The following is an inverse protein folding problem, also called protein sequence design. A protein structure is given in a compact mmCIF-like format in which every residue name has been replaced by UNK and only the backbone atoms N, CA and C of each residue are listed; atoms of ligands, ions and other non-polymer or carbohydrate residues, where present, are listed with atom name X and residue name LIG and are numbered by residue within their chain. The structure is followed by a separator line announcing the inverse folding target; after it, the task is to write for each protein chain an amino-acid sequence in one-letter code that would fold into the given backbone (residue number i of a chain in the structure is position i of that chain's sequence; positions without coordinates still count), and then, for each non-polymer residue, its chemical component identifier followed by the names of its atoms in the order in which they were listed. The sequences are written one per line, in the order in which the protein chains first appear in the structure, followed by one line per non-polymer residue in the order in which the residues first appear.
data_IF_002840903344
#
_entry.id   IF_002840903344
#
_cell.length_a   1.000
_cell.length_b   1.000
_cell.length_c   1.000
_cell.angle_alpha   90.00
_cell.angle_beta   90.00
_cell.angle_gamma   90.00
#
_symmetry.space_group_name_H-M   'P 1'
#
loop_
_entity.id
_entity.type
_entity.pdbx_description
1 polymer ?
#
# COMPACT_ATOMS: atom_id res chain seq x y z
N UNK A 1 -14.72 -10.74 22.70
CA UNK A 1 -16.13 -9.35 22.68
C UNK A 1 -17.31 -9.99 21.52
N UNK A 2 -18.43 -9.74 21.90
CA UNK A 2 -19.16 -10.03 20.70
C UNK A 2 -20.78 -9.14 20.65
N UNK A 3 -21.19 -9.70 19.12
CA UNK A 3 -22.26 -8.28 18.52
C UNK A 3 -23.36 -8.55 19.95
N UNK A 4 -23.52 -7.06 20.02
CA UNK A 4 -24.58 -6.22 21.14
C UNK A 4 -26.26 -6.34 19.85
N UNK A 5 -27.20 -6.69 21.08
CA UNK A 5 -28.96 -6.74 20.32
C UNK A 5 -29.64 -5.86 21.62
N UNK A 6 -30.43 -5.11 21.03
CA UNK A 6 -31.52 -4.42 22.22
C UNK A 6 -32.43 -5.04 21.77
N UNK A 7 -33.60 -5.85 22.54
CA UNK A 7 -34.83 -6.51 21.75
C UNK A 7 -35.98 -5.51 23.25
N UNK A 8 -37.02 -5.57 23.13
CA UNK A 8 -37.76 -5.52 24.32
C UNK A 8 -38.61 -6.68 24.32
N UNK A 9 -38.52 -7.40 25.35
CA UNK A 9 -39.69 -8.41 25.74
C UNK A 9 -41.07 -8.55 26.17
N UNK A 10 -41.75 -8.72 25.27
CA UNK A 10 -42.87 -8.47 25.58
C UNK A 10 -43.70 -9.87 25.92
N UNK A 11 -44.83 -10.12 26.49
CA UNK A 11 -45.44 -11.03 26.94
C UNK A 11 -46.78 -11.74 26.19
N UNK A 12 -46.65 -12.88 25.28
CA UNK A 12 -47.56 -13.55 24.46
C UNK A 12 -49.27 -13.16 25.58
N UNK A 13 -50.11 -13.02 25.09
CA UNK A 13 -51.42 -12.56 25.77
C UNK A 13 -52.06 -14.01 26.08
N UNK A 14 -51.70 -14.85 24.66
CA UNK A 14 -52.48 -16.43 24.74
C UNK A 14 -51.41 -17.23 25.63
N UNK A 15 -49.96 -17.51 25.40
CA UNK A 15 -49.63 -18.35 25.34
C UNK A 15 -48.56 -17.87 27.03
N UNK A 16 -48.60 -16.72 27.55
CA UNK A 16 -47.65 -16.75 28.41
C UNK A 16 -46.09 -16.91 28.12
N UNK A 17 -45.90 -16.94 27.01
CA UNK A 17 -44.16 -17.30 26.37
C UNK A 17 -44.02 -15.50 26.26
N UNK A 18 -42.42 -15.37 26.26
CA UNK A 18 -42.02 -14.48 25.79
C UNK A 18 -41.72 -14.42 24.47
N UNK A 19 -41.92 -12.61 24.34
CA UNK A 19 -41.84 -12.93 22.08
C UNK A 19 -40.65 -11.48 22.67
N UNK A 20 -39.76 -11.42 21.64
CA UNK A 20 -38.62 -10.60 21.80
C UNK A 20 -39.07 -9.84 20.32
N UNK A 21 -39.06 -8.25 20.69
CA UNK A 21 -38.99 -7.57 19.42
C UNK A 21 -37.71 -6.51 19.12
N UNK A 22 -37.75 -6.56 18.50
CA UNK A 22 -35.79 -6.42 17.66
C UNK A 22 -35.83 -4.85 17.61
N UNK A 23 -35.21 -3.96 18.52
CA UNK A 23 -34.76 -2.70 19.14
C UNK A 23 -33.42 -2.59 17.98
N UNK A 24 -33.03 -2.51 17.90
CA UNK A 24 -31.35 -2.20 17.41
C UNK A 24 -30.55 -3.81 17.58
N UNK A 25 -29.68 -3.94 16.61
CA UNK A 25 -28.35 -4.85 16.12
C UNK A 25 -27.18 -4.30 15.73
N UNK A 26 -26.35 -4.01 16.71
CA UNK A 26 -24.88 -4.06 15.64
C UNK A 26 -24.21 -5.41 16.01
N UNK A 27 -23.47 -5.57 14.67
CA UNK A 27 -22.63 -6.94 14.11
C UNK A 27 -21.73 -6.62 13.58
N UNK A 28 -20.30 -7.48 14.23
CA UNK A 28 -19.32 -7.42 13.40
C UNK A 28 -19.41 -8.06 12.43
N UNK A 29 -18.19 -8.22 11.24
CA UNK A 29 -17.80 -9.00 10.67
C UNK A 29 -18.18 -10.38 10.32
N UNK A 30 -18.93 -10.87 9.42
CA UNK A 30 -19.65 -9.93 8.08
C UNK A 30 -20.53 -8.98 9.05
N UNK A 31 -20.90 -8.45 8.52
CA UNK A 31 -22.24 -7.18 9.08
C UNK A 31 -23.32 -7.80 8.77
N UNK A 32 -24.34 -8.03 9.18
CA UNK A 32 -25.98 -8.70 8.66
C UNK A 32 -26.25 -7.23 8.16
N UNK A 33 -27.24 -7.66 7.25
CA UNK A 33 -28.40 -6.42 6.66
C UNK A 33 -29.30 -6.42 7.52
N UNK A 34 -29.16 -4.70 7.00
CA UNK A 34 -30.39 -4.12 8.41
C UNK A 34 -29.56 -4.39 10.08
N UNK A 35 -28.28 -3.85 10.22
CA UNK A 35 -27.95 -3.90 11.14
C UNK A 35 -26.78 -2.87 11.13
N UNK A 36 -26.45 -2.13 12.43
CA UNK A 36 -25.56 -0.85 12.65
C UNK A 36 -24.06 -1.68 12.24
N UNK A 37 -23.00 -1.06 11.97
CA UNK A 37 -22.09 -1.36 11.25
C UNK A 37 -21.07 -1.30 12.36
N UNK A 38 -20.48 -2.56 12.88
CA UNK A 38 -20.01 -2.43 14.29
C UNK A 38 -18.36 -1.96 13.60
N UNK A 39 -17.97 -2.56 12.57
CA UNK A 39 -16.70 -2.34 11.61
C UNK A 39 -16.58 -1.48 10.62
N UNK A 40 -16.07 -0.35 10.55
CA UNK A 40 -15.98 0.35 9.16
C UNK A 40 -14.55 0.81 9.10
N UNK A 41 -13.40 0.56 8.58
CA UNK A 41 -12.51 1.67 8.08
C UNK A 41 -12.31 1.96 6.34
N UNK A 42 -11.68 3.14 6.55
CA UNK A 42 -11.04 3.61 5.17
C UNK A 42 -10.19 3.98 5.48
N UNK A 43 -9.53 3.69 4.09
CA UNK A 43 -8.14 3.53 3.88
C UNK A 43 -7.89 4.81 2.66
N UNK A 44 -7.34 5.64 2.91
CA UNK A 44 -6.47 6.69 1.73
C UNK A 44 -5.36 6.79 1.53
N UNK A 45 -4.61 7.23 0.33
CA UNK A 45 -3.55 7.67 0.19
C UNK A 45 -3.06 9.32 0.00
N UNK A 46 -2.35 9.83 0.53
CA UNK A 46 -2.35 11.22 0.53
C UNK A 46 -2.03 11.52 -1.03
N UNK A 47 -0.94 10.56 -2.03
CA UNK A 47 -0.52 10.85 -2.94
C UNK A 47 -0.97 9.34 -3.63
N UNK A 48 -1.80 9.73 -4.83
CA UNK A 48 -1.98 8.50 -5.35
C UNK A 48 -1.80 8.46 -6.62
N UNK A 49 -0.68 9.40 -7.44
CA UNK A 49 0.18 9.31 -8.23
C UNK A 49 1.12 10.09 -8.29
N UNK A 50 3.01 9.78 -7.83
CA UNK A 50 4.08 10.22 -7.74
C UNK A 50 4.91 10.17 -9.00
N UNK A 51 5.34 11.06 -9.55
CA UNK A 51 6.19 11.52 -10.40
C UNK A 51 7.33 11.88 -10.25
N UNK A 52 8.77 11.40 -10.89
CA UNK A 52 9.57 11.98 -11.21
C UNK A 52 10.74 11.90 -9.49
N UNK A 53 10.24 10.71 -9.20
CA UNK A 53 11.16 9.90 -8.60
C UNK A 53 13.08 9.94 -9.29
N UNK A 54 13.93 10.60 -8.13
CA UNK A 54 14.95 10.37 -8.50
C UNK A 54 15.73 8.39 -9.16
N UNK A 55 16.12 8.45 -9.83
CA UNK A 55 16.94 7.03 -10.05
C UNK A 55 17.49 6.46 -8.63
N UNK A 56 17.18 5.70 -8.11
CA UNK A 56 17.82 4.93 -6.92
C UNK A 56 17.64 5.73 -5.74
N UNK A 57 16.02 6.88 -5.96
CA UNK A 57 16.06 7.50 -4.91
C UNK A 57 14.73 6.45 -4.22
N UNK A 58 14.18 7.23 -3.07
CA UNK A 58 13.01 6.46 -2.36
C UNK A 58 12.47 7.76 -1.97
N UNK A 59 10.64 7.40 -2.59
CA UNK A 59 10.10 8.57 -1.85
C UNK A 59 9.19 8.02 -1.04
N UNK A 60 9.03 9.14 0.06
CA UNK A 60 8.02 9.04 0.92
C UNK A 60 6.36 9.41 0.30
N UNK A 61 5.49 8.56 0.97
CA UNK A 61 3.91 9.11 1.39
C UNK A 61 3.24 8.72 2.52
N UNK A 62 2.04 8.79 2.56
CA UNK A 62 1.49 8.51 3.10
C UNK A 62 -0.15 7.44 3.18
N UNK A 63 -0.48 6.89 4.29
CA UNK A 63 -1.36 5.70 3.84
C UNK A 63 -2.39 6.08 5.24
N UNK A 64 -3.50 7.18 5.29
CA UNK A 64 -4.18 7.40 5.95
C UNK A 64 -5.46 6.15 6.38
N UNK A 65 -5.29 5.85 7.45
CA UNK A 65 -6.21 4.58 8.07
C UNK A 65 -7.60 5.38 8.83
N UNK A 66 -8.58 5.34 8.79
CA UNK A 66 -9.85 6.20 9.91
C UNK A 66 -11.04 5.20 9.83
N UNK A 67 -10.94 5.27 10.97
CA UNK A 67 -12.53 4.49 12.05
C UNK A 67 -13.59 5.11 11.54
N UNK A 68 -14.29 4.67 10.27
CA UNK A 68 -15.83 5.40 10.54
C UNK A 68 -17.31 4.14 11.30
N UNK A 69 -16.62 3.61 12.04
CA UNK A 69 -17.68 2.90 12.82
C UNK A 69 -18.74 3.22 12.94
N UNK A 70 -20.49 2.82 12.68
CA UNK A 70 -21.59 3.75 13.65
C UNK A 70 -21.53 3.12 15.08
N UNK A 71 -20.64 2.05 15.42
CA UNK A 71 -21.17 1.89 16.96
C UNK A 71 -20.32 2.88 17.62
N UNK A 72 -19.52 3.87 17.18
CA UNK A 72 -18.97 4.45 18.20
C UNK A 72 -18.08 3.79 18.96
N UNK A 73 -17.55 3.00 18.72
CA UNK A 73 -16.42 2.24 19.33
C UNK A 73 -14.96 2.26 18.92
N UNK A 74 -13.88 2.16 19.77
CA UNK A 74 -12.77 1.61 19.54
C UNK A 74 -12.43 0.76 19.03
N UNK A 75 -11.95 0.75 17.51
CA UNK A 75 -11.47 -0.80 16.79
C UNK A 75 -10.25 -1.15 16.62
N UNK A 76 -9.45 -2.05 16.17
CA UNK A 76 -8.55 -2.56 16.30
C UNK A 76 -8.63 -2.50 14.58
N UNK A 77 -7.72 -2.26 13.40
CA UNK A 77 -7.60 -2.39 12.04
C UNK A 77 -6.34 -2.33 11.79
N UNK A 78 -5.97 -3.22 10.61
CA UNK A 78 -4.64 -3.63 9.95
C UNK A 78 -4.51 -3.31 8.62
N UNK A 79 -3.51 -2.75 8.64
CA UNK A 79 -2.41 -2.17 7.37
C UNK A 79 -1.60 -3.67 6.73
N UNK A 80 -1.69 -3.45 5.14
CA UNK A 80 -0.66 -4.31 4.51
C UNK A 80 -0.77 -3.74 3.35
N UNK A 81 0.66 -4.23 2.89
CA UNK A 81 1.14 -4.23 1.11
C UNK A 81 0.82 -5.25 0.72
N UNK A 82 -0.06 -5.77 -0.63
CA UNK A 82 -0.30 -6.38 -1.59
C UNK A 82 0.71 -7.16 -2.50
N UNK A 83 2.11 -7.54 -3.10
CA UNK A 83 2.77 -7.99 -3.75
C UNK A 83 2.46 -8.36 -4.82
N UNK A 84 1.04 -9.74 -4.56
CA UNK A 84 0.65 -10.34 -5.67
C UNK A 84 -0.38 -9.54 -6.66
N UNK A 85 -0.84 -8.37 -6.37
CA UNK A 85 -0.97 -7.18 -7.21
C UNK A 85 -1.02 -6.36 -7.70
N UNK A 86 0.49 -5.75 -7.05
CA UNK A 86 1.15 -4.58 -7.68
C UNK A 86 2.41 -5.03 -8.40
N UNK A 87 2.71 -4.05 -8.92
CA UNK A 87 3.92 -4.05 -9.91
C UNK A 87 5.06 -4.89 -9.17
N UNK A 88 5.66 -5.96 -9.71
CA UNK A 88 7.09 -6.47 -9.23
C UNK A 88 8.16 -5.52 -9.77
N UNK A 89 9.25 -5.55 -8.66
CA UNK A 89 10.46 -4.77 -8.44
C UNK A 89 10.49 -3.47 -8.14
N UNK A 90 9.38 -2.91 -7.01
CA UNK A 90 9.57 -2.40 -5.74
C UNK A 90 9.63 -2.59 -4.64
N UNK A 91 10.48 -1.82 -3.77
CA UNK A 91 10.54 -1.94 -2.44
C UNK A 91 9.73 -0.91 -1.76
N UNK A 92 8.57 -1.58 -1.13
CA UNK A 92 7.76 -0.68 0.04
C UNK A 92 7.92 -0.82 1.54
N UNK A 93 8.63 -0.06 2.38
CA UNK A 93 8.65 -0.04 3.66
C UNK A 93 7.41 0.72 4.43
N UNK A 94 7.11 0.18 5.11
CA UNK A 94 6.15 0.87 5.84
C UNK A 94 6.65 1.15 7.28
N UNK A 95 6.56 2.19 8.15
CA UNK A 95 6.85 2.66 9.12
C UNK A 95 8.69 2.16 8.86
N UNK A 96 9.05 1.69 8.65
CA UNK A 96 10.38 1.53 8.75
C UNK A 96 10.51 -0.19 8.68
N UNK A 97 9.17 -0.60 9.09
CA UNK A 97 9.12 -1.75 9.55
C UNK A 97 9.10 -3.80 8.19
N UNK A 98 8.57 -2.92 7.18
CA UNK A 98 8.64 -3.94 6.14
C UNK A 98 7.09 -4.04 5.52
N UNK A 99 6.37 -4.69 4.81
CA UNK A 99 4.93 -5.07 4.46
C UNK A 99 3.99 -5.23 5.07
N UNK A 100 4.20 -5.21 6.68
CA UNK A 100 2.79 -5.36 7.36
C UNK A 100 2.59 -6.84 7.23
N UNK A 101 1.26 -7.33 7.85
CA UNK A 101 0.47 -6.54 8.38
C UNK A 101 0.88 -5.65 9.62
N UNK A 102 0.43 -4.15 9.63
CA UNK A 102 0.46 -3.57 10.80
C UNK A 102 -0.69 -3.17 11.60
N UNK A 103 -1.20 -3.03 13.22
CA UNK A 103 -2.05 -2.49 13.44
C UNK A 103 -2.34 -1.36 14.02
N UNK A 104 -3.65 -0.53 14.13
CA UNK A 104 -3.47 0.32 14.65
C UNK A 104 -5.03 0.27 15.17
N UNK A 105 -5.32 0.87 16.59
CA UNK A 105 -5.86 1.07 17.52
C UNK A 105 -7.13 2.63 17.12
N UNK A 106 -7.83 2.44 17.19
CA UNK A 106 -8.56 3.68 16.42
C UNK A 106 -10.05 3.93 16.84
N UNK A 107 -10.33 5.46 17.70
CA UNK A 107 -11.33 5.60 18.60
C UNK A 107 -12.04 6.41 16.75
N UNK A 108 -13.37 6.51 17.29
CA UNK A 108 -14.27 6.60 16.02
C UNK A 108 -14.18 8.09 15.71
N UNK A 109 -14.00 8.32 14.68
CA UNK A 109 -13.78 9.31 13.14
C UNK A 109 -12.45 9.10 14.01
N UNK A 110 -11.55 8.91 14.09
CA UNK A 110 -9.75 9.02 14.42
C UNK A 110 -9.78 8.43 13.42
N UNK A 111 -8.01 8.77 13.15
CA UNK A 111 -7.15 8.12 11.62
C UNK A 111 -5.71 7.85 12.10
N UNK A 112 -5.19 7.57 11.60
CA UNK A 112 -3.58 7.24 12.11
C UNK A 112 -3.11 7.42 10.22
N UNK A 113 -1.99 7.96 10.17
CA UNK A 113 -1.24 7.70 8.98
C UNK A 113 0.10 7.29 9.08
N UNK A 114 0.11 6.24 8.17
CA UNK A 114 1.40 5.43 7.90
C UNK A 114 2.50 5.85 7.34
N UNK A 115 3.48 6.45 7.60
CA UNK A 115 4.34 6.66 6.48
C UNK A 115 5.11 5.45 6.04
N UNK A 116 4.88 5.56 4.41
CA UNK A 116 5.38 4.40 3.75
C UNK A 116 6.35 4.85 2.75
N UNK A 117 7.56 4.59 2.47
CA UNK A 117 8.45 4.74 1.25
C UNK A 117 8.00 3.74 0.47
N UNK A 118 8.91 3.86 -0.78
CA UNK A 118 9.05 2.93 -1.87
C UNK A 118 10.18 3.54 -2.43
N UNK A 119 11.05 2.51 -2.62
CA UNK A 119 12.36 2.47 -3.36
C UNK A 119 12.16 1.44 -4.45
N UNK A 120 13.45 1.64 -5.80
CA UNK A 120 13.45 1.09 -6.94
C UNK A 120 14.14 -0.17 -6.13
N UNK A 121 13.84 -1.69 -6.54
CA UNK A 121 14.26 -3.05 -6.29
C UNK A 121 15.30 -3.75 -7.72
N UNK A 122 14.54 -3.58 -9.03
CA UNK A 122 14.12 -3.90 -10.66
C UNK A 122 14.91 -2.49 -10.66
N UNK A 123 16.24 -1.48 -11.19
CA UNK A 123 16.42 -0.35 -12.03
C UNK A 123 15.81 -0.29 -13.15
N UNK A 124 15.25 -1.72 -13.91
CA UNK A 124 14.33 -1.34 -15.50
C UNK A 124 13.22 -1.30 -15.36
N UNK A 125 12.43 -0.97 -14.21
CA UNK A 125 11.53 -1.23 -13.50
C UNK A 125 11.16 0.58 -12.92
N UNK A 126 10.34 1.92 -14.25
CA UNK A 126 10.52 2.97 -13.45
C UNK A 126 8.61 3.08 -12.73
N UNK A 127 8.01 2.36 -13.73
CA UNK A 127 6.30 2.52 -13.29
C UNK A 127 6.00 1.35 -12.54
N UNK A 128 5.30 1.81 -11.03
CA UNK A 128 4.75 1.09 -10.03
C UNK A 128 3.11 1.53 -9.85
N UNK A 129 2.04 0.29 -10.34
CA UNK A 129 1.67 0.18 -9.56
C UNK A 129 1.23 -0.73 -8.14
N UNK A 130 1.12 0.05 -6.88
CA UNK A 130 1.03 -0.27 -6.02
C UNK A 130 -0.06 -0.52 -4.90
N UNK A 131 -0.88 -1.72 -4.32
CA UNK A 131 -1.91 -2.05 -4.06
C UNK A 131 -1.61 -2.60 -2.32
N UNK A 132 -2.62 -1.08 -1.54
CA UNK A 132 -2.63 -1.78 -0.13
C UNK A 132 -3.48 -2.16 0.47
N UNK A 133 -3.86 -2.66 1.31
CA UNK A 133 -5.53 -3.46 2.13
C UNK A 133 -5.83 -3.04 3.17
N UNK A 134 -6.61 -2.37 3.85
CA UNK A 134 -7.16 -2.65 5.39
C UNK A 134 -8.25 -3.30 5.36
N UNK A 135 -7.98 -3.74 6.38
CA UNK A 135 -8.62 -5.47 7.11
C UNK A 135 -9.32 -5.13 8.72
N UNK A 136 -10.71 -5.79 8.91
CA UNK A 136 -10.62 -5.24 10.41
C UNK A 136 -10.22 -6.89 11.44
N UNK A 137 -9.91 -6.47 12.49
CA UNK A 137 -9.80 -7.68 13.53
C UNK A 137 -10.36 -8.97 13.46
N UNK A 138 -11.15 -8.97 12.97
CA UNK A 138 -12.27 -10.70 12.86
C UNK A 138 -11.45 -11.14 11.68
N UNK A 139 -10.86 -10.45 10.85
CA UNK A 139 -10.59 -11.14 9.52
C UNK A 139 -9.10 -11.47 9.53
N UNK A 140 -8.25 -10.82 10.96
CA UNK A 140 -6.62 -11.08 11.18
C UNK A 140 -6.27 -11.22 10.48
N UNK A 141 -6.22 -10.47 9.28
CA UNK A 141 -5.05 -10.92 7.80
C UNK A 141 -5.63 -11.67 7.20
N UNK A 142 -6.63 -12.26 6.78
CA UNK A 142 -7.21 -13.81 5.92
C UNK A 142 -7.71 -11.91 4.72
N UNK A 143 -6.81 -13.05 3.66
CA UNK A 143 -6.74 -12.08 2.36
C UNK A 143 -7.89 -12.18 2.03
N UNK A 144 -9.06 -13.09 1.98
CA UNK A 144 -10.21 -13.03 1.48
C UNK A 144 -11.41 -12.19 2.28
N UNK A 145 -10.83 -11.19 2.93
CA UNK A 145 -11.85 -10.19 3.84
C UNK A 145 -11.10 -9.25 3.86
N UNK A 146 -10.10 -8.65 2.90
CA UNK A 146 -9.77 -7.01 2.66
C UNK A 146 -10.92 -6.57 2.29
N UNK A 147 -11.22 -5.85 3.49
CA UNK A 147 -12.75 -4.85 2.72
C UNK A 147 -12.35 -3.48 2.21
N UNK A 148 -11.11 -2.70 2.48
CA UNK A 148 -11.13 -1.91 2.08
C UNK A 148 -9.41 -1.83 1.08
N UNK A 149 -9.77 -1.26 0.12
CA UNK A 149 -8.24 -1.28 -0.96
C UNK A 149 -7.88 0.05 -1.32
N UNK A 150 -6.79 0.36 -1.25
CA UNK A 150 -6.13 1.64 -2.40
C UNK A 150 -5.24 1.31 -3.14
N UNK A 151 -4.90 2.20 -4.07
CA UNK A 151 -4.14 1.99 -5.14
C UNK A 151 -2.62 3.53 -5.11
N UNK A 152 -1.31 3.30 -5.06
CA UNK A 152 -0.81 4.39 -5.22
C UNK A 152 0.20 4.40 -6.56
N UNK A 153 0.13 5.10 -7.83
CA UNK A 153 0.80 4.83 -8.76
C UNK A 153 2.36 5.83 -8.37
N UNK A 154 3.69 4.77 -8.59
CA UNK A 154 4.76 5.67 -8.61
C UNK A 154 5.62 5.62 -9.86
N UNK A 155 6.29 6.78 -10.51
CA UNK A 155 7.04 6.81 -11.47
C UNK A 155 8.27 7.48 -11.02
N UNK A 156 9.52 6.44 -11.30
CA UNK A 156 10.92 7.05 -11.14
C UNK A 156 11.58 7.24 -12.42
N UNK A 157 12.56 8.47 -12.10
CA UNK A 157 12.90 8.69 -13.45
C UNK A 157 14.00 7.64 -13.97
N UNK A 158 14.36 7.41 -15.40
CA UNK A 158 15.01 6.62 -16.11
C UNK A 158 16.86 6.95 -15.33
N UNK A 159 17.11 5.99 -15.53
CA UNK A 159 18.70 5.98 -14.55
C UNK A 159 19.59 6.35 -15.94
N UNK A 160 19.03 6.48 -17.02
CA UNK A 160 20.41 6.41 -18.12
C UNK A 160 20.37 8.06 -18.97
N UNK A 161 21.46 8.41 -17.79
CA UNK A 161 22.17 9.61 -18.80
C UNK A 161 22.69 9.72 -20.07
N UNK A 162 22.60 10.26 -20.85
CA UNK A 162 22.80 11.13 -22.48
C UNK A 162 24.40 10.80 -22.37
N UNK A 163 24.91 9.86 -22.77
CA UNK A 163 26.17 9.86 -23.32
C UNK A 163 26.90 10.85 -24.22
N UNK A 164 26.99 12.48 -23.95
CA UNK A 164 27.54 13.27 -25.02
C UNK A 164 29.17 12.84 -25.39
N UNK A 165 29.25 12.20 -26.59
CA UNK A 165 30.35 12.36 -27.13
C UNK A 165 30.59 13.65 -28.62
N UNK A 166 31.39 14.15 -27.40
CA UNK A 166 32.15 15.92 -27.61
C UNK A 166 33.34 15.53 -29.13
N UNK A 167 33.13 15.64 -30.10
CA UNK A 167 34.14 15.64 -31.39
C UNK A 167 35.44 16.74 -30.73
N UNK A 168 36.55 16.28 -31.10
CA UNK A 168 37.48 17.34 -30.72
C UNK A 168 37.07 18.80 -31.84
N UNK A 169 37.53 19.86 -31.64
CA UNK A 169 37.39 20.75 -32.63
C UNK A 169 38.61 20.98 -33.34
N UNK A 170 38.25 21.10 -34.72
CA UNK A 170 38.91 21.80 -35.83
C UNK A 170 40.23 22.06 -35.24
N UNK A 171 41.68 21.73 -35.86
CA UNK A 171 42.91 21.75 -35.52
C UNK A 171 44.15 21.39 -34.78
N UNK A 172 43.18 19.78 -34.32
CA UNK A 172 44.11 19.03 -33.52
C UNK A 172 45.34 19.03 -34.21
N UNK A 173 46.33 18.99 -34.24
CA UNK A 173 47.84 18.41 -34.71
C UNK A 173 47.57 16.80 -34.11
N UNK A 174 47.52 16.19 -35.41
CA UNK A 174 47.87 14.72 -35.29
C UNK A 174 49.24 14.24 -35.42
N UNK A 175 50.06 13.62 -34.86
CA UNK A 175 50.99 13.08 -35.10
C UNK A 175 50.77 12.11 -36.11
N UNK A 176 51.83 11.35 -37.04
CA UNK A 176 51.19 10.44 -38.49
C UNK A 176 50.66 9.25 -37.62
N UNK A 177 51.12 8.80 -36.78
CA UNK A 177 49.88 7.32 -36.71
C UNK A 177 48.50 7.87 -36.57
N UNK A 178 47.98 6.79 -37.20
CA UNK A 178 46.29 6.92 -36.99
C UNK A 178 46.28 7.24 -35.69
N UNK A 179 44.93 8.10 -36.22
CA UNK A 179 44.84 8.70 -34.81
C UNK A 179 43.41 7.41 -33.90
N UNK A 180 44.03 6.76 -32.93
CA UNK A 180 43.35 6.19 -32.00
C UNK A 180 42.99 6.94 -30.94
N UNK A 181 41.70 7.04 -30.25
CA UNK A 181 40.80 7.66 -29.49
C UNK A 181 40.48 5.89 -28.27
N UNK A 182 41.83 5.60 -27.53
CA UNK A 182 41.19 4.69 -26.92
C UNK A 182 40.31 4.62 -26.23
N UNK A 183 38.96 4.61 -26.18
CA UNK A 183 38.01 4.65 -25.29
C UNK A 183 37.63 3.53 -24.73
N UNK A 184 37.44 3.27 -23.24
CA UNK A 184 37.33 2.67 -22.22
C UNK A 184 36.02 2.72 -21.96
N UNK A 185 35.03 1.91 -22.52
CA UNK A 185 33.64 1.82 -22.12
C UNK A 185 33.23 1.08 -21.33
N UNK A 186 33.26 1.69 -19.47
CA UNK A 186 32.70 0.81 -18.66
C UNK A 186 30.99 1.03 -18.90
N UNK A 187 30.58 -0.02 -19.64
CA UNK A 187 28.85 -0.49 -19.81
C UNK A 187 28.50 -0.86 -18.41
N UNK A 188 27.68 -0.25 -17.56
CA UNK A 188 26.38 -1.10 -16.55
C UNK A 188 25.73 -1.72 -17.29
N UNK A 189 25.61 -2.58 -18.05
CA UNK A 189 25.07 -3.99 -18.45
C UNK A 189 23.73 -4.25 -17.32
N UNK A 190 22.76 -4.06 -16.79
CA UNK A 190 22.01 -4.50 -15.89
C UNK A 190 21.43 -5.95 -17.03
N UNK A 191 21.84 -7.17 -15.87
CA UNK A 191 20.97 -8.35 -16.57
C UNK A 191 21.94 -9.32 -16.84
N UNK A 192 23.57 -9.47 -16.50
CA UNK A 192 24.62 -10.22 -17.06
C UNK A 192 25.31 -10.84 -15.50
N UNK A 193 24.46 -11.05 -14.63
CA UNK A 193 24.53 -12.38 -13.61
C UNK A 193 24.14 -13.51 -13.99
N UNK A 194 24.78 -14.74 -14.64
CA UNK A 194 24.43 -16.05 -14.07
C UNK A 194 24.29 -16.01 -13.16
N UNK A 195 23.05 -16.81 -12.90
CA UNK A 195 23.04 -17.79 -11.46
C UNK A 195 24.32 -18.46 -11.13
N UNK A 196 24.47 -18.30 -9.91
CA UNK A 196 25.31 -19.17 -9.35
C UNK A 196 24.78 -20.42 -8.92
N UNK A 197 25.12 -21.78 -9.71
CA UNK A 197 24.81 -23.21 -9.10
C UNK A 197 25.55 -23.69 -7.53
#
# INVERSE_FOLDING_TARGET
MGDYMTADVKKDPQYGTPVFDLIAIATSCPNEINTHKRDKVILKSDDHNITGIPAGGSQLFRLKLTNESESSEERTYYLRYVPGQSTSGAVVNIEGLGAGPFDALLANNSSHEFATSIGLFDPNVTNFELFFEAFEECTAGNPSGADFKTKVKAEFDDVISPIILSAPKDGIALNSRNPYLGINFIICVAGLFPPRD
#
